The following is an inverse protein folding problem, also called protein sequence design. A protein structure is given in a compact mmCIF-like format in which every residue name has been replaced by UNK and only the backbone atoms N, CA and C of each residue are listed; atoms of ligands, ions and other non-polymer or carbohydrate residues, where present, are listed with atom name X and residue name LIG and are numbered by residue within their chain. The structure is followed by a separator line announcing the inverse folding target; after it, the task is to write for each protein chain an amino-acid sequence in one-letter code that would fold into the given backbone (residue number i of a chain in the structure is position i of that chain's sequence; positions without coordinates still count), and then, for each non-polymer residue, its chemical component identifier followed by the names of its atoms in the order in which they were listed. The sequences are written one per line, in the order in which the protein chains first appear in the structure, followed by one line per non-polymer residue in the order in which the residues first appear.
data_IF_333369669599
#
_entry.id   IF_333369669599
#
_cell.length_a   1.000
_cell.length_b   1.000
_cell.length_c   1.000
_cell.angle_alpha   90.00
_cell.angle_beta   90.00
_cell.angle_gamma   90.00
#
_symmetry.space_group_name_H-M   'P 1'
#
loop_
_entity.id
_entity.type
_entity.pdbx_description
1 polymer ?
#
# COMPACT_ATOMS: atom_id res chain seq x y z
N UNK A 1 -14.61 11.35 16.89
CA UNK A 1 -15.18 10.83 18.18
C UNK A 1 -15.79 11.90 18.47
N UNK A 2 -16.83 11.84 19.06
CA UNK A 2 -17.63 12.61 19.79
C UNK A 2 -17.27 12.31 21.21
N UNK A 3 -16.99 13.49 22.16
CA UNK A 3 -16.45 12.95 23.82
C UNK A 3 -18.08 12.79 24.29
N UNK A 4 -17.96 12.30 26.01
CA UNK A 4 -19.21 12.01 26.27
C UNK A 4 -19.44 13.43 26.58
N UNK A 5 -18.70 14.30 26.40
CA UNK A 5 -19.38 15.78 27.50
C UNK A 5 -19.93 16.60 26.41
N UNK A 6 -19.21 16.28 24.93
CA UNK A 6 -19.55 17.31 23.92
C UNK A 6 -21.10 16.66 23.49
N UNK A 7 -21.17 15.04 23.91
CA UNK A 7 -22.59 14.93 23.49
C UNK A 7 -23.64 15.26 24.27
N UNK A 8 -23.29 15.05 25.99
CA UNK A 8 -24.01 15.28 26.89
C UNK A 8 -24.59 17.38 26.55
N UNK A 9 -23.39 17.79 26.50
CA UNK A 9 -23.49 19.51 25.92
C UNK A 9 -24.44 19.82 24.78
N UNK A 10 -24.87 19.09 23.62
CA UNK A 10 -25.23 19.10 22.46
C UNK A 10 -26.79 18.88 22.44
N UNK A 11 -27.02 17.60 23.43
CA UNK A 11 -28.58 17.46 24.14
C UNK A 11 -28.92 18.13 24.93
N UNK A 12 -28.45 19.60 25.72
CA UNK A 12 -28.69 20.68 26.68
C UNK A 12 -28.51 22.09 25.90
N UNK A 13 -28.08 22.28 24.55
CA UNK A 13 -28.07 23.55 23.95
C UNK A 13 -28.52 23.79 22.60
N UNK A 14 -30.11 24.15 22.97
CA UNK A 14 -30.83 24.30 21.60
C UNK A 14 -29.93 24.57 20.23
N UNK A 15 -28.89 25.94 20.53
CA UNK A 15 -28.59 26.10 19.10
C UNK A 15 -27.13 25.17 18.93
N UNK A 16 -27.13 24.31 19.76
CA UNK A 16 -26.23 23.04 19.59
C UNK A 16 -27.18 22.51 18.39
N UNK A 17 -27.99 21.76 19.35
CA UNK A 17 -28.64 21.09 18.73
C UNK A 17 -29.78 21.30 17.04
N UNK A 18 -29.90 22.73 16.95
CA UNK A 18 -30.50 22.71 15.69
C UNK A 18 -29.03 23.09 14.51
N UNK A 19 -28.24 23.05 15.11
CA UNK A 19 -26.84 23.63 14.33
C UNK A 19 -26.96 22.17 13.75
N UNK A 20 -26.87 20.81 14.55
CA UNK A 20 -26.70 19.34 14.37
C UNK A 20 -27.61 18.92 13.59
N UNK A 21 -29.29 19.61 13.40
CA UNK A 21 -29.77 19.53 12.78
C UNK A 21 -29.50 19.72 11.46
N UNK A 22 -29.38 21.03 11.13
CA UNK A 22 -28.68 21.52 9.98
C UNK A 22 -28.35 20.59 9.34
N UNK A 23 -26.73 20.55 9.73
CA UNK A 23 -26.04 19.47 9.55
C UNK A 23 -26.57 18.09 8.58
N UNK A 24 -26.97 17.67 9.44
CA UNK A 24 -28.03 16.26 8.82
C UNK A 24 -29.00 16.48 7.47
N UNK A 25 -29.67 17.25 7.64
CA UNK A 25 -30.03 17.88 6.36
C UNK A 25 -29.56 18.35 5.32
N UNK A 26 -28.46 19.16 5.28
CA UNK A 26 -27.19 19.46 4.59
C UNK A 26 -26.95 17.98 4.00
N UNK A 27 -26.24 16.79 4.86
CA UNK A 27 -25.70 15.95 4.70
C UNK A 27 -26.73 14.89 3.44
N UNK A 28 -28.28 14.76 3.45
CA UNK A 28 -29.22 14.17 3.37
C UNK A 28 -29.04 14.72 2.01
N UNK A 29 -29.40 16.08 1.45
CA UNK A 29 -29.36 16.66 0.25
C UNK A 29 -28.10 16.52 -0.53
N UNK A 30 -27.22 16.43 -0.33
CA UNK A 30 -25.68 16.13 -0.55
C UNK A 30 -25.93 14.45 -0.84
N UNK A 31 -26.43 13.79 -0.16
CA UNK A 31 -26.63 12.57 -0.86
C UNK A 31 -27.39 12.36 -1.73
N UNK A 32 -28.64 13.30 -1.82
CA UNK A 32 -29.88 12.67 -3.01
C UNK A 32 -29.60 13.71 -4.34
N UNK A 33 -28.28 14.55 -4.49
CA UNK A 33 -27.89 15.29 -5.12
C UNK A 33 -27.03 14.36 -6.26
N UNK A 34 -26.13 13.15 -5.20
CA UNK A 34 -25.34 12.61 -6.04
C UNK A 34 -26.00 11.38 -6.54
N UNK A 35 -27.21 10.97 -5.70
CA UNK A 35 -27.49 9.84 -6.15
C UNK A 35 -28.85 10.42 -7.60
N UNK A 36 -28.96 11.75 -7.57
CA UNK A 36 -29.75 12.21 -8.67
C UNK A 36 -28.43 12.42 -10.30
N UNK A 37 -27.11 12.87 -9.91
CA UNK A 37 -26.20 13.00 -10.63
C UNK A 37 -25.72 11.69 -10.92
N UNK A 38 -25.81 10.75 -10.31
CA UNK A 38 -25.28 9.28 -10.75
C UNK A 38 -26.61 8.50 -11.63
N UNK A 39 -27.70 9.14 -11.29
CA UNK A 39 -29.08 8.49 -12.20
C UNK A 39 -28.74 8.30 -13.97
N UNK A 40 -27.91 9.58 -14.64
CA UNK A 40 -27.35 9.73 -15.50
C UNK A 40 -26.13 9.05 -16.52
N UNK A 41 -25.28 7.90 -15.61
CA UNK A 41 -24.59 6.99 -16.43
C UNK A 41 -25.76 6.07 -17.02
N UNK A 42 -25.22 5.57 -18.11
CA UNK A 42 -25.26 4.27 -18.81
C UNK A 42 -25.86 3.13 -17.82
N UNK A 43 -26.55 2.25 -18.06
CA UNK A 43 -27.06 1.57 -17.04
C UNK A 43 -25.91 0.38 -16.69
N UNK A 44 -25.18 0.03 -15.82
CA UNK A 44 -24.23 -0.91 -15.91
C UNK A 44 -25.36 -2.26 -16.05
N UNK A 45 -24.39 -2.96 -17.40
CA UNK A 45 -24.95 -4.35 -16.94
C UNK A 45 -25.23 -5.19 -16.74
N UNK A 46 -26.34 -5.28 -15.77
CA UNK A 46 -26.84 -6.20 -15.34
C UNK A 46 -26.50 -7.83 -15.17
N UNK A 47 -25.72 -8.13 -14.64
CA UNK A 47 -25.26 -9.42 -14.54
C UNK A 47 -26.80 -10.13 -14.09
N UNK A 48 -27.41 -10.83 -15.42
CA UNK A 48 -28.31 -11.74 -14.81
C UNK A 48 -28.04 -13.15 -14.27
N UNK A 49 -27.63 -12.93 -13.19
CA UNK A 49 -27.53 -14.81 -12.68
C UNK A 49 -28.57 -15.36 -13.52
N UNK A 50 -28.45 -16.17 -13.89
CA UNK A 50 -29.52 -17.56 -14.19
C UNK A 50 -29.86 -18.07 -12.59
N UNK A 51 -30.73 -17.76 -11.82
CA UNK A 51 -30.94 -18.23 -10.48
C UNK A 51 -32.44 -18.78 -10.81
N UNK A 52 -32.68 -18.97 -12.01
CA UNK A 52 -34.33 -19.97 -12.14
C UNK A 52 -34.03 -21.52 -12.28
N UNK A 53 -32.40 -22.44 -12.61
CA UNK A 53 -32.35 -23.67 -12.42
C UNK A 53 -32.85 -24.09 -10.87
N UNK A 54 -31.42 -23.75 -9.98
CA UNK A 54 -31.72 -24.36 -8.50
C UNK A 54 -32.56 -23.95 -7.90
N UNK A 55 -33.28 -23.26 -7.70
CA UNK A 55 -34.87 -23.35 -6.71
C UNK A 55 -35.72 -24.13 -7.29
N UNK A 56 -35.78 -24.56 -9.22
CA UNK A 56 -37.10 -26.02 -9.64
C UNK A 56 -36.36 -27.01 -9.21
N UNK A 57 -34.55 -27.51 -8.72
CA UNK A 57 -34.24 -28.75 -8.48
C UNK A 57 -34.34 -29.09 -6.76
N UNK A 58 -34.20 -27.67 -6.44
CA UNK A 58 -34.93 -27.58 -4.47
C UNK A 58 -35.80 -27.93 -4.47
N UNK A 59 -36.78 -27.53 -5.12
CA UNK A 59 -38.28 -27.50 -4.54
C UNK A 59 -38.32 -29.14 -4.65
N UNK A 60 -38.07 -29.83 -5.81
CA UNK A 60 -38.47 -31.12 -6.17
C UNK A 60 -37.53 -32.21 -5.04
N UNK A 61 -36.53 -31.75 -4.61
CA UNK A 61 -35.93 -32.33 -3.11
C UNK A 61 -36.41 -32.37 -1.83
N UNK A 62 -37.43 -31.22 -1.46
CA UNK A 62 -37.75 -31.69 -0.36
C UNK A 62 -39.33 -31.96 -0.29
N UNK A 63 -40.01 -32.38 -1.35
CA UNK A 63 -41.00 -32.76 -1.19
C UNK A 63 -40.96 -34.61 -1.33
N UNK A 64 -39.74 -34.96 -1.52
CA UNK A 64 -39.07 -36.69 -0.93
C UNK A 64 -37.87 -37.06 -0.11
N UNK A 65 -37.34 -36.03 0.85
CA UNK A 65 -36.63 -36.53 1.28
C UNK A 65 -36.72 -36.16 2.84
N UNK A 66 -37.86 -36.96 3.44
CA UNK A 66 -37.60 -37.61 4.83
C UNK A 66 -36.40 -37.52 5.37
N UNK A 67 -35.20 -35.95 5.26
CA UNK A 67 -34.29 -36.15 6.51
C UNK A 67 -34.36 -36.31 7.79
N UNK A 68 -34.00 -36.65 8.43
CA UNK A 68 -33.82 -37.51 10.12
C UNK A 68 -33.34 -36.05 10.32
N UNK A 69 -33.88 -35.15 11.42
CA UNK A 69 -33.69 -33.71 11.57
C UNK A 69 -32.83 -33.43 12.54
N UNK A 70 -31.73 -35.13 13.14
CA UNK A 70 -30.72 -35.09 13.42
C UNK A 70 -30.07 -34.58 12.59
N UNK A 71 -29.47 -35.36 11.29
CA UNK A 71 -28.67 -35.74 10.28
C UNK A 71 -27.87 -34.38 9.78
N UNK A 72 -29.45 -33.18 9.45
CA UNK A 72 -29.06 -32.39 9.36
C UNK A 72 -28.71 -31.08 9.86
N UNK A 73 -28.89 -31.37 11.56
CA UNK A 73 -28.37 -30.61 12.70
C UNK A 73 -26.73 -31.39 12.86
N UNK A 74 -26.49 -32.54 12.07
CA UNK A 74 -24.74 -33.11 12.41
C UNK A 74 -23.93 -31.72 11.30
N UNK A 75 -24.90 -31.97 10.22
CA UNK A 75 -24.17 -31.29 8.43
C UNK A 75 -23.80 -29.76 8.76
N UNK A 76 -24.57 -28.70 9.81
CA UNK A 76 -24.93 -27.78 10.03
C UNK A 76 -23.64 -27.88 10.91
N UNK A 77 -23.12 -28.39 12.03
CA UNK A 77 -22.64 -28.17 13.53
C UNK A 77 -21.13 -28.53 12.53
N UNK A 78 -21.03 -29.95 11.43
CA UNK A 78 -19.85 -29.97 10.96
C UNK A 78 -19.04 -28.67 9.91
N UNK A 79 -19.97 -28.04 9.16
CA UNK A 79 -20.04 -26.70 8.46
C UNK A 79 -19.35 -25.57 9.56
N UNK A 80 -20.15 -25.11 10.48
CA UNK A 80 -20.42 -24.42 11.40
C UNK A 80 -18.36 -24.56 11.54
N UNK A 81 -18.28 -25.80 12.40
CA UNK A 81 -16.69 -26.19 13.09
C UNK A 81 -15.73 -25.64 12.01
N UNK A 82 -15.75 -26.23 10.60
CA UNK A 82 -15.07 -26.32 9.45
C UNK A 82 -14.78 -24.86 9.18
N UNK A 83 -15.70 -24.19 9.06
CA UNK A 83 -15.68 -22.56 8.69
C UNK A 83 -15.07 -21.68 9.98
N UNK A 84 -15.29 -22.69 11.22
CA UNK A 84 -14.67 -21.54 12.08
C UNK A 84 -12.79 -21.90 12.29
N UNK A 85 -12.73 -22.71 11.70
CA UNK A 85 -10.97 -22.78 11.46
C UNK A 85 -10.14 -21.95 10.58
N UNK A 86 -11.06 -21.63 9.28
CA UNK A 86 -9.88 -21.10 8.28
C UNK A 86 -10.27 -19.82 8.13
N UNK A 87 -10.83 -19.26 9.15
CA UNK A 87 -10.63 -17.46 9.60
C UNK A 87 -9.36 -17.07 9.99
N UNK A 88 -8.49 -17.62 9.80
CA UNK A 88 -7.17 -17.19 10.00
C UNK A 88 -6.36 -16.27 8.89
N UNK A 89 -7.03 -14.65 8.80
CA UNK A 89 -6.75 -13.66 8.55
C UNK A 89 -5.62 -13.34 8.86
N UNK A 90 -4.69 -13.05 8.50
CA UNK A 90 -3.13 -13.12 8.69
C UNK A 90 -3.50 -11.51 8.98
N UNK A 91 -3.96 -11.06 9.97
CA UNK A 91 -3.50 -9.44 10.06
C UNK A 91 -1.94 -8.77 9.76
N UNK A 92 -2.33 -8.81 8.56
CA UNK A 92 -1.07 -7.29 8.16
C UNK A 92 -1.24 -6.53 9.14
N UNK A 93 -0.44 -6.25 10.24
CA UNK A 93 -0.67 -5.11 11.07
C UNK A 93 0.02 -4.17 11.21
N UNK A 94 -1.15 -3.02 10.14
CA UNK A 94 -1.23 -1.74 9.76
C UNK A 94 -1.69 -0.96 11.49
N UNK A 95 -0.39 -0.64 11.78
CA UNK A 95 -0.47 -0.09 13.62
C UNK A 95 -1.86 1.37 13.06
N UNK A 96 -2.75 0.81 13.30
CA UNK A 96 -3.95 1.91 12.62
C UNK A 96 -4.07 3.09 13.64
N UNK A 97 -3.43 3.42 14.87
CA UNK A 97 -3.66 4.03 15.99
C UNK A 97 -2.45 5.30 16.16
N UNK A 98 -3.15 6.24 16.04
CA UNK A 98 -2.45 7.80 16.20
C UNK A 98 -2.31 8.34 15.19
N UNK A 99 -2.87 9.97 15.69
CA UNK A 99 -2.21 11.06 15.22
C UNK A 99 -0.87 11.28 14.61
N UNK A 100 -0.57 11.36 12.96
CA UNK A 100 0.61 11.24 12.51
C UNK A 100 1.28 12.60 11.68
N UNK A 101 1.84 12.94 11.32
CA UNK A 101 2.25 14.60 10.55
C UNK A 101 2.88 13.46 8.81
N UNK A 102 1.65 13.63 8.21
CA UNK A 102 2.38 13.46 7.10
C UNK A 102 3.69 14.22 6.28
N UNK A 103 4.58 13.83 5.91
CA UNK A 103 5.84 14.62 5.20
C UNK A 103 5.70 14.04 3.72
N UNK A 104 5.27 15.03 3.01
CA UNK A 104 5.32 15.12 1.92
C UNK A 104 6.48 15.49 1.20
N UNK A 105 7.83 14.92 0.14
CA UNK A 105 8.93 15.10 -0.15
C UNK A 105 8.72 15.66 -2.03
N UNK A 106 9.36 16.95 -1.92
CA UNK A 106 8.94 17.25 -3.79
C UNK A 106 10.41 17.50 -3.82
N UNK A 107 10.58 17.03 -5.34
CA UNK A 107 11.82 17.54 -6.23
C UNK A 107 11.75 18.94 -6.83
N UNK A 108 12.57 19.52 -6.82
CA UNK A 108 12.39 20.76 -7.50
C UNK A 108 11.94 21.04 -8.80
N UNK A 109 11.72 19.88 -9.29
CA UNK A 109 11.00 19.41 -10.89
C UNK A 109 9.16 19.44 -10.64
N UNK A 110 8.73 19.34 -9.88
CA UNK A 110 7.65 19.36 -9.35
C UNK A 110 6.82 18.21 -9.14
N UNK A 111 7.51 17.05 -9.10
CA UNK A 111 7.07 15.22 -8.98
C UNK A 111 7.63 15.41 -7.71
N UNK A 112 6.34 14.90 -6.56
CA UNK A 112 6.55 13.96 -5.51
C UNK A 112 7.03 13.28 -5.31
N UNK A 113 8.23 13.21 -4.81
CA UNK A 113 9.70 12.55 -4.92
C UNK A 113 9.02 11.35 -3.54
N UNK A 114 8.44 11.36 -2.69
CA UNK A 114 7.94 10.61 -1.62
C UNK A 114 7.07 11.39 -0.89
N UNK A 115 6.54 10.23 -0.05
CA UNK A 115 5.54 10.47 1.35
C UNK A 115 5.40 9.75 2.38
N UNK A 116 5.68 9.82 3.73
CA UNK A 116 5.93 9.02 4.78
C UNK A 116 5.06 9.96 5.61
N UNK A 117 4.17 8.84 6.69
CA UNK A 117 3.47 9.52 8.09
C UNK A 117 4.32 8.98 9.05
N UNK A 118 4.69 9.86 9.42
CA UNK A 118 5.49 10.15 10.84
C UNK A 118 4.56 9.88 12.39
N UNK A 119 4.80 8.67 13.30
CA UNK A 119 3.66 9.09 14.14
C UNK A 119 4.00 9.73 15.55
N UNK A 120 2.87 10.55 15.88
CA UNK A 120 3.03 11.18 17.17
C UNK A 120 3.31 10.37 18.62
N UNK A 121 2.42 8.95 18.33
CA UNK A 121 2.54 8.11 19.55
C UNK A 121 3.89 8.14 19.89
N UNK A 122 4.73 7.42 18.71
CA UNK A 122 5.92 6.67 19.00
C UNK A 122 7.29 7.51 18.77
N UNK A 123 7.01 8.81 18.67
CA UNK A 123 8.01 9.63 18.62
C UNK A 123 9.95 9.42 18.50
N UNK A 124 9.62 8.27 19.28
CA UNK A 124 11.16 8.11 19.45
C UNK A 124 11.83 6.76 18.67
N UNK A 125 10.80 6.18 17.86
CA UNK A 125 10.98 5.22 17.22
C UNK A 125 10.88 5.00 15.64
N UNK A 126 9.86 6.28 15.47
CA UNK A 126 9.62 6.82 13.76
C UNK A 126 10.81 7.87 13.60
N UNK A 127 11.35 6.66 12.20
CA UNK A 127 12.29 7.61 11.38
C UNK A 127 11.84 6.95 9.96
N UNK A 128 12.37 7.67 8.86
CA UNK A 128 12.24 7.30 7.86
C UNK A 128 13.55 7.62 7.30
N UNK A 129 13.75 6.64 5.88
CA UNK A 129 15.22 6.76 5.08
C UNK A 129 14.76 6.14 3.68
N UNK A 130 14.97 7.30 3.10
CA UNK A 130 14.95 7.07 1.41
C UNK A 130 15.84 7.02 0.61
N UNK A 131 15.69 7.27 -0.82
CA UNK A 131 16.70 7.55 -2.08
C UNK A 131 16.43 7.44 -2.83
N UNK A 132 16.76 8.25 -3.66
CA UNK A 132 15.98 8.43 -5.41
C UNK A 132 16.54 9.03 -5.99
N UNK A 133 16.56 9.31 -7.23
CA UNK A 133 17.48 9.59 -8.72
C UNK A 133 17.01 11.02 -8.45
N UNK A 134 17.90 12.23 -8.02
CA UNK A 134 17.92 13.36 -8.21
C UNK A 134 18.28 13.89 -9.72
N UNK A 135 18.71 13.58 -10.64
CA UNK A 135 18.77 14.09 -12.14
C UNK A 135 19.68 12.71 -12.56
N UNK A 136 18.82 12.22 -13.58
CA UNK A 136 18.96 11.06 -14.29
C UNK A 136 20.05 11.44 -15.51
N UNK A 137 20.18 12.67 -15.84
CA UNK A 137 20.87 13.22 -16.85
C UNK A 137 22.51 13.37 -16.31
N UNK A 138 22.59 13.49 -14.82
CA UNK A 138 23.97 13.74 -14.12
C UNK A 138 24.39 12.15 -13.60
N UNK A 139 23.65 11.53 -13.35
CA UNK A 139 23.86 9.60 -12.86
C UNK A 139 23.10 10.46 -11.43
N UNK A 140 22.77 11.24 -10.84
CA UNK A 140 22.83 11.47 -9.72
C UNK A 140 21.41 11.11 -8.28
N UNK A 141 22.00 10.70 -7.59
CA UNK A 141 20.84 9.74 -6.26
C UNK A 141 20.97 10.88 -4.97
N UNK A 142 19.89 11.05 -4.82
CA UNK A 142 20.03 11.75 -3.05
C UNK A 142 19.41 10.90 -2.54
N UNK A 143 19.77 11.37 -1.16
CA UNK A 143 19.44 10.02 0.06
C UNK A 143 19.19 10.91 1.29
N UNK A 144 17.58 11.25 1.97
CA UNK A 144 17.31 11.56 2.75
C UNK A 144 16.78 10.52 4.05
N UNK A 145 17.13 10.96 5.16
CA UNK A 145 16.39 10.53 6.53
C UNK A 145 16.00 11.84 7.21
N UNK A 146 14.69 11.17 7.76
CA UNK A 146 14.09 12.34 8.64
C UNK A 146 13.35 11.44 9.69
N UNK A 147 13.96 12.02 10.76
CA UNK A 147 13.27 11.28 12.26
C UNK A 147 12.64 12.52 13.14
N UNK A 148 11.68 11.82 13.76
CA UNK A 148 10.84 12.74 14.49
C UNK A 148 11.44 13.36 15.92
N UNK A 149 11.74 14.27 16.40
CA UNK A 149 12.07 14.73 17.61
C UNK A 149 11.12 15.28 18.50
N UNK A 150 9.93 15.58 17.85
CA UNK A 150 8.94 16.17 18.87
C UNK A 150 7.97 16.99 18.29
N UNK A 151 6.76 17.39 18.82
CA UNK A 151 5.78 18.37 18.53
C UNK A 151 6.03 20.02 18.44
N UNK A 152 5.85 20.66 18.06
CA UNK A 152 6.36 22.08 18.07
C UNK A 152 4.48 22.37 17.87
N UNK A 153 4.93 23.91 18.13
CA UNK A 153 3.61 25.04 17.92
C UNK A 153 3.20 25.17 16.86
N UNK A 154 2.23 25.02 15.93
CA UNK A 154 2.66 24.76 14.56
C UNK A 154 2.72 23.63 13.63
N UNK A 155 3.33 22.91 14.05
CA UNK A 155 4.39 22.05 13.49
C UNK A 155 5.36 20.57 14.38
N UNK A 156 6.39 20.08 13.33
CA UNK A 156 7.13 19.65 13.91
C UNK A 156 8.52 19.39 14.16
N UNK A 157 9.57 18.61 15.01
CA UNK A 157 10.84 18.98 14.89
C UNK A 157 11.47 17.90 14.33
N UNK A 158 12.21 18.39 13.45
CA UNK A 158 12.85 16.92 12.66
C UNK A 158 14.14 16.63 12.52
N UNK A 159 15.19 15.94 12.92
CA UNK A 159 16.18 15.36 12.71
C UNK A 159 16.31 14.81 11.31
N UNK A 160 17.17 15.53 10.59
CA UNK A 160 17.68 15.50 9.32
C UNK A 160 18.94 14.97 8.75
N UNK A 161 19.32 13.89 8.15
CA UNK A 161 20.23 13.40 7.63
C UNK A 161 20.48 13.35 6.07
N UNK A 162 20.77 13.83 5.39
CA UNK A 162 20.97 13.84 3.67
C UNK A 162 22.25 14.30 3.00
N UNK A 163 21.91 13.47 2.15
CA UNK A 163 23.62 13.48 0.77
C UNK A 163 23.19 13.17 -0.97
N UNK A 164 23.94 13.55 -1.07
CA UNK A 164 23.65 13.02 -2.98
C UNK A 164 25.02 12.22 -3.05
N UNK A 165 24.82 11.42 -4.08
CA UNK A 165 26.25 10.57 -5.05
C UNK A 165 25.58 10.00 -6.06
N UNK A 166 27.06 8.92 -6.89
CA UNK A 166 26.24 8.96 -7.85
C UNK A 166 25.14 7.51 -7.86
N UNK A 167 24.15 7.56 -8.25
CA UNK A 167 22.89 6.57 -7.98
C UNK A 167 23.89 5.10 -8.03
N UNK A 168 25.01 4.61 -8.65
CA UNK A 168 25.85 3.48 -8.54
C UNK A 168 26.30 2.89 -6.81
N UNK A 169 26.43 4.14 -6.30
CA UNK A 169 27.18 3.64 -5.02
C UNK A 169 26.62 4.26 -3.70
N UNK A 170 25.18 5.11 -4.43
CA UNK A 170 24.29 5.57 -3.32
C UNK A 170 23.57 4.69 -2.65
N UNK A 171 23.51 4.33 -1.46
CA UNK A 171 23.10 3.71 0.00
C UNK A 171 22.54 4.40 0.76
N UNK A 172 21.51 4.40 1.89
CA UNK A 172 21.04 4.62 2.77
C UNK A 172 21.39 4.18 4.00
N UNK A 173 22.61 3.03 4.13
CA UNK A 173 23.29 3.00 5.35
C UNK A 173 24.09 3.77 5.30
N UNK A 174 25.06 4.33 4.34
CA UNK A 174 25.89 5.92 4.80
C UNK A 174 24.98 7.22 5.55
N UNK A 175 23.97 7.16 5.50
CA UNK A 175 23.34 7.82 6.60
C UNK A 175 23.55 8.29 7.68
N UNK A 176 24.10 7.01 8.40
CA UNK A 176 24.38 6.89 9.83
C UNK A 176 25.30 6.96 10.33
N UNK A 177 26.98 7.74 9.00
CA UNK A 177 27.41 8.50 9.48
C UNK A 177 27.71 9.96 9.43
N UNK A 178 26.63 10.30 9.37
CA UNK A 178 26.60 12.01 9.07
C UNK A 178 25.85 12.70 9.92
N UNK A 179 25.96 13.97 10.22
CA UNK A 179 25.61 14.55 11.45
C UNK A 179 24.26 14.78 11.19
N UNK A 180 23.23 14.81 12.03
CA UNK A 180 22.49 15.03 12.31
C UNK A 180 21.73 16.90 11.98
N UNK A 181 20.89 17.42 11.67
CA UNK A 181 20.88 18.69 11.63
C UNK A 181 19.29 18.36 12.20
N UNK A 182 18.93 19.54 13.23
CA UNK A 182 17.40 19.77 13.18
C UNK A 182 16.67 20.67 12.76
N UNK A 183 15.51 20.72 12.32
CA UNK A 183 14.88 21.52 11.09
C UNK A 183 13.21 21.83 12.12
N UNK A 184 12.85 22.84 11.84
CA UNK A 184 11.54 22.47 12.21
C UNK A 184 10.35 22.89 11.06
N UNK A 185 9.59 21.81 10.74
CA UNK A 185 8.74 21.78 9.67
C UNK A 185 7.48 22.13 10.08
N UNK A 186 6.31 23.68 10.30
CA UNK A 186 5.37 24.13 10.29
C UNK A 186 4.87 23.34 9.22
N UNK A 187 3.25 23.24 9.58
CA UNK A 187 2.56 22.36 8.62
C UNK A 187 1.96 23.17 8.18
N UNK A 188 1.42 23.28 6.96
CA UNK A 188 1.07 24.26 5.85
C UNK A 188 2.14 24.65 4.95
N UNK A 189 3.50 25.17 5.45
CA UNK A 189 4.53 25.76 5.41
C UNK A 189 5.21 24.94 4.20
N UNK A 190 6.21 25.38 3.56
CA UNK A 190 7.25 24.31 2.62
C UNK A 190 8.81 24.66 3.46
N UNK A 191 9.44 23.51 3.60
CA UNK A 191 10.68 23.71 4.24
C UNK A 191 12.02 23.23 2.74
N UNK A 192 12.55 24.37 2.66
CA UNK A 192 13.80 23.83 1.84
C UNK A 192 14.83 23.18 2.33
N UNK A 193 15.31 21.74 1.99
CA UNK A 193 16.33 21.07 2.83
C UNK A 193 17.47 20.78 1.87
N UNK A 194 18.78 21.09 2.05
CA UNK A 194 20.09 20.63 0.99
C UNK A 194 20.17 19.43 1.43
N UNK A 195 20.39 18.73 -0.51
CA UNK A 195 20.98 17.28 -0.37
C UNK A 195 22.46 17.17 -0.20
N UNK A 196 23.23 17.01 0.28
CA UNK A 196 24.85 17.38 -0.06
C UNK A 196 25.07 18.62 -0.93
N UNK A 197 25.37 18.85 -2.03
CA UNK A 197 25.47 20.44 -2.67
C UNK A 197 24.72 20.11 -3.90
N UNK A 198 24.44 19.07 -4.17
CA UNK A 198 24.13 18.71 -5.61
C UNK A 198 22.76 19.09 -5.79
N UNK A 199 21.96 19.20 -4.64
CA UNK A 199 20.15 19.63 -5.10
C UNK A 199 19.58 20.15 -3.67
N UNK A 200 18.12 20.62 -3.84
CA UNK A 200 17.51 20.83 -2.72
C UNK A 200 15.92 19.87 -2.88
N UNK A 201 15.28 19.34 -1.63
CA UNK A 201 14.02 18.68 -1.61
C UNK A 201 13.27 19.94 -1.13
N UNK A 202 12.07 19.63 -1.29
CA UNK A 202 11.35 20.49 -0.54
C UNK A 202 10.31 19.67 0.17
N UNK A 203 9.89 19.87 1.64
CA UNK A 203 9.46 19.10 2.44
C UNK A 203 8.01 19.92 2.55
N UNK A 204 7.05 19.00 2.73
CA UNK A 204 5.78 19.61 2.90
C UNK A 204 5.05 19.10 4.37
N UNK A 205 4.29 19.26 5.18
CA UNK A 205 3.74 19.04 6.49
C UNK A 205 2.36 18.84 6.31
N UNK A 206 1.61 18.13 7.07
CA UNK A 206 0.32 17.72 6.91
C UNK A 206 -0.36 17.16 8.40
N UNK A 207 -1.43 17.65 9.04
CA UNK A 207 -1.88 16.73 10.13
C UNK A 207 -2.79 15.78 9.75
N UNK A 208 -2.60 14.80 10.17
CA UNK A 208 -3.68 13.33 10.11
C UNK A 208 -3.87 12.68 11.61
N UNK A 209 -5.30 12.47 12.13
CA UNK A 209 -5.76 12.13 12.86
C UNK A 209 -5.48 10.73 12.75
N UNK A 210 -5.29 9.79 11.72
CA UNK A 210 -4.99 8.39 11.00
C UNK A 210 -3.66 8.57 10.65
N UNK A 211 -3.40 7.33 10.28
CA UNK A 211 -2.33 7.26 9.49
C UNK A 211 -3.18 7.12 7.50
N UNK A 212 -3.17 7.62 6.79
CA UNK A 212 -3.54 7.97 5.44
C UNK A 212 -3.66 6.87 4.90
N UNK A 213 -4.49 6.55 4.11
CA UNK A 213 -4.13 5.24 3.13
C UNK A 213 -3.49 6.13 2.16
N UNK A 214 -1.91 5.89 1.85
CA UNK A 214 -0.78 6.22 1.40
C UNK A 214 -0.84 5.30 0.34
N UNK A 215 -1.59 6.43 -0.87
CA UNK A 215 -0.65 5.09 -1.92
C UNK A 215 0.50 5.77 -2.58
N UNK A 216 1.22 5.35 -1.87
CA UNK A 216 3.01 5.47 -2.10
C UNK A 216 3.71 6.01 -2.78
N UNK A 217 4.93 6.82 -2.64
CA UNK A 217 5.85 7.23 -4.25
C UNK A 217 4.69 8.20 -5.29
N UNK A 218 3.74 9.50 -4.97
CA UNK A 218 3.32 9.98 -5.91
C UNK A 218 2.35 9.19 -6.87
N UNK A 219 1.61 8.07 -6.69
CA UNK A 219 0.28 7.67 -7.23
C UNK A 219 -0.51 8.30 -6.90
N UNK A 220 -0.49 9.20 -8.15
CA UNK A 220 -2.14 10.28 -8.44
C UNK A 220 -2.97 9.58 -8.38
N UNK A 221 -3.46 8.30 -8.62
CA UNK A 221 -4.54 7.65 -9.15
C UNK A 221 -4.48 6.03 -8.54
N UNK A 222 -5.38 5.39 -7.82
CA UNK A 222 -6.16 4.72 -7.38
C UNK A 222 -5.90 3.63 -8.53
N UNK A 223 -6.27 3.90 -9.59
CA UNK A 223 -6.36 2.86 -11.08
C UNK A 223 -5.27 3.00 -11.47
N UNK A 224 -4.14 1.95 -11.48
CA UNK A 224 -2.84 1.95 -12.59
C UNK A 224 -3.08 2.29 -13.96
N UNK A 225 -2.00 2.85 -14.43
CA UNK A 225 -2.32 2.71 -16.07
C UNK A 225 -2.08 1.65 -16.94
N UNK A 226 -2.06 1.57 -18.28
CA UNK A 226 -1.98 -0.03 -19.17
C UNK A 226 -0.85 -0.31 -19.08
N UNK A 227 0.33 0.02 -18.88
CA UNK A 227 1.77 -0.43 -18.51
C UNK A 227 2.39 -0.02 -17.08
N UNK A 228 1.52 0.13 -16.34
CA UNK A 228 1.98 0.27 -15.39
C UNK A 228 1.86 -1.15 -14.16
N UNK A 229 3.19 -1.20 -13.60
CA UNK A 229 2.64 -2.23 -12.74
C UNK A 229 3.43 -1.20 -10.88
N UNK A 230 2.51 -1.63 -10.05
CA UNK A 230 3.03 -1.63 -8.66
C UNK A 230 2.83 -2.47 -7.64
N UNK A 231 3.48 -2.41 -6.65
CA UNK A 231 4.45 -3.41 -5.79
C UNK A 231 4.39 -2.62 -4.40
N UNK A 232 3.32 -2.04 -3.70
CA UNK A 232 3.40 -1.52 -2.47
C UNK A 232 3.52 -2.67 -1.22
N UNK A 233 4.50 -1.70 -0.01
CA UNK A 233 4.29 -2.30 0.73
C UNK A 233 4.36 -3.94 0.63
N UNK A 234 4.94 -5.05 -0.06
CA UNK A 234 4.66 -6.79 -0.36
C UNK A 234 4.97 -7.76 0.42
N UNK A 235 4.02 -8.40 0.87
CA UNK A 235 3.47 -9.39 1.60
C UNK A 235 3.86 -10.63 0.88
N UNK A 236 4.50 -11.80 0.91
CA UNK A 236 4.75 -13.12 0.42
C UNK A 236 3.99 -14.02 1.32
N UNK A 237 3.33 -14.73 1.10
CA UNK A 237 2.88 -15.83 1.48
C UNK A 237 3.23 -17.34 0.31
N UNK A 238 3.24 -18.57 1.15
CA UNK A 238 3.82 -20.01 0.61
C UNK A 238 2.28 -20.33 1.29
N UNK A 239 1.69 -20.55 0.54
CA UNK A 239 0.54 -21.65 0.90
C UNK A 239 -0.50 -20.30 1.52
N UNK A 240 -0.71 -20.68 2.64
CA UNK A 240 -1.19 -19.25 4.24
C UNK A 240 -0.08 -18.83 5.23
N UNK A 241 1.59 -19.72 4.66
CA UNK A 241 2.58 -19.39 5.85
C UNK A 241 3.09 -17.73 4.83
N UNK A 242 3.10 -16.84 5.85
CA UNK A 242 3.80 -15.03 5.58
C UNK A 242 5.30 -15.97 5.48
N UNK A 243 5.94 -15.65 4.49
CA UNK A 243 7.85 -16.07 4.53
C UNK A 243 8.21 -14.77 3.93
N UNK A 244 8.05 -13.52 4.23
CA UNK A 244 8.60 -12.22 3.70
C UNK A 244 7.49 -11.22 3.74
N UNK A 245 8.18 -9.87 3.89
CA UNK A 245 7.26 -8.54 3.95
C UNK A 245 8.64 -7.67 4.17
N UNK A 246 8.08 -6.74 3.03
CA UNK A 246 9.37 -5.34 3.06
C UNK A 246 8.05 -3.95 3.42
N UNK A 247 8.00 -3.69 4.81
CA UNK A 247 6.90 -3.22 5.12
C UNK A 247 7.71 -1.22 4.61
N UNK A 248 6.53 -0.60 4.11
CA UNK A 248 6.94 1.29 3.98
C UNK A 248 7.60 1.32 1.90
N UNK A 249 8.11 0.16 1.78
CA UNK A 249 8.79 0.10 0.34
C UNK A 249 7.46 -0.13 -0.59
N UNK A 250 7.22 0.60 -1.76
CA UNK A 250 7.10 1.39 -3.03
C UNK A 250 7.78 1.07 -4.18
N UNK A 251 7.36 0.66 -5.51
CA UNK A 251 7.88 0.83 -6.65
C UNK A 251 6.85 0.52 -7.65
N UNK A 252 7.28 1.40 -8.64
CA UNK A 252 6.24 1.58 -9.60
C UNK A 252 6.70 1.85 -11.07
N UNK A 253 6.98 0.83 -11.60
CA UNK A 253 7.72 0.36 -12.83
C UNK A 253 6.72 0.80 -14.05
N UNK A 254 7.26 1.63 -15.18
CA UNK A 254 6.51 1.86 -16.29
C UNK A 254 6.81 1.41 -17.42
N UNK A 255 5.93 0.98 -18.19
CA UNK A 255 6.35 0.50 -19.29
C UNK A 255 6.64 -1.10 -19.26
N UNK A 256 6.46 -1.65 -20.79
CA UNK A 256 5.79 -2.88 -20.48
C UNK A 256 7.50 -3.78 -20.26
N UNK A 257 8.07 -3.12 -20.86
CA UNK A 257 10.03 -3.65 -20.31
C UNK A 257 10.33 -3.67 -19.30
N UNK A 258 9.33 -3.18 -17.82
CA UNK A 258 10.50 -2.95 -16.79
C UNK A 258 9.67 -4.28 -15.92
N UNK A 259 10.41 -4.95 -15.44
CA UNK A 259 9.79 -5.62 -14.05
C UNK A 259 10.30 -4.58 -12.48
N UNK A 260 9.25 -5.23 -12.01
CA UNK A 260 9.56 -4.76 -10.02
C UNK A 260 10.17 -6.01 -9.98
N UNK A 261 10.91 -5.95 -8.78
CA UNK A 261 11.44 -7.13 -8.16
C UNK A 261 11.41 -6.52 -6.64
N UNK A 262 11.11 -8.16 -5.82
CA UNK A 262 11.19 -7.95 -4.31
C UNK A 262 12.15 -9.10 -4.09
N UNK A 263 12.94 -8.73 -2.84
CA UNK A 263 13.64 -9.65 -2.23
C UNK A 263 13.88 -10.11 -0.69
N UNK A 264 13.65 -11.56 -0.81
CA UNK A 264 12.94 -11.47 0.64
C UNK A 264 14.16 -12.37 1.30
N UNK A 265 14.89 -12.43 2.11
CA UNK A 265 16.18 -13.00 2.79
C UNK A 265 15.50 -14.15 3.07
N UNK A 266 16.32 -15.17 2.94
CA UNK A 266 16.75 -16.93 2.71
C UNK A 266 15.11 -17.27 2.14
N UNK A 267 14.57 -16.47 0.83
CA UNK A 267 13.51 -17.00 -0.14
C UNK A 267 14.05 -16.80 -1.37
N UNK A 268 14.99 -15.83 -1.98
CA UNK A 268 15.73 -14.97 -2.99
C UNK A 268 14.30 -13.72 -3.94
N UNK A 269 15.05 -13.56 -4.93
CA UNK A 269 14.46 -12.51 -5.55
C UNK A 269 13.20 -12.98 -6.29
N UNK A 270 12.32 -12.26 -6.65
CA UNK A 270 10.66 -12.55 -7.20
C UNK A 270 11.03 -11.06 -8.29
N UNK A 271 10.72 -11.43 -9.37
CA UNK A 271 10.59 -10.65 -10.28
C UNK A 271 9.49 -10.48 -11.14
N UNK A 272 8.49 -9.30 -10.83
CA UNK A 272 6.64 -9.77 -11.89
C UNK A 272 7.36 -8.12 -12.97
N UNK A 273 6.85 -8.99 -14.26
CA UNK A 273 6.88 -8.52 -15.40
C UNK A 273 5.40 -8.18 -16.11
N UNK A 274 5.01 -6.79 -16.59
CA UNK A 274 3.43 -7.01 -17.61
C UNK A 274 3.47 -7.93 -19.26
N UNK A 275 5.28 -8.49 -18.92
CA UNK A 275 5.59 -8.68 -20.60
C UNK A 275 6.27 -10.54 -20.16
N UNK A 276 6.06 -10.99 -20.92
CA UNK A 276 6.71 -12.40 -20.60
C UNK A 276 8.22 -12.42 -20.88
N UNK A 277 8.80 -12.99 -20.42
CA UNK A 277 10.48 -13.03 -19.89
C UNK A 277 10.51 -14.49 -19.76
N UNK A 278 11.85 -14.21 -19.92
CA UNK A 278 12.53 -15.84 -19.70
C UNK A 278 12.83 -16.44 -18.51
N UNK A 279 12.27 -17.96 -18.59
CA UNK A 279 12.12 -19.02 -17.46
C UNK A 279 11.45 -18.18 -16.30
N UNK A 280 10.48 -17.06 -16.43
CA UNK A 280 8.89 -16.64 -16.25
C UNK A 280 7.65 -17.48 -16.37
N UNK A 281 7.32 -17.70 -15.20
CA UNK A 281 5.96 -18.56 -15.19
C UNK A 281 4.89 -17.55 -15.09
N UNK A 282 3.24 -17.69 -15.66
CA UNK A 282 2.48 -17.00 -15.22
C UNK A 282 2.09 -17.35 -14.12
N UNK A 283 1.51 -15.75 -13.79
CA UNK A 283 1.15 -15.77 -12.48
C UNK A 283 -0.80 -14.52 -12.76
N UNK A 284 -1.44 -14.65 -11.88
CA UNK A 284 -2.57 -13.99 -12.22
C UNK A 284 -2.93 -12.95 -11.06
N UNK A 285 -3.35 -12.05 -11.61
CA UNK A 285 -3.35 -10.49 -11.10
C UNK A 285 -5.01 -10.32 -10.95
N UNK A 286 -5.18 -10.34 -9.14
CA UNK A 286 -6.66 -9.80 -8.91
C UNK A 286 -6.46 -8.65 -8.03
N UNK A 287 -6.79 -7.67 -8.31
CA UNK A 287 -6.87 -6.11 -7.67
C UNK A 287 -5.30 -5.83 -7.14
N UNK A 288 -5.22 -5.98 -5.74
CA UNK A 288 -3.86 -6.05 -5.08
C UNK A 288 -3.38 -7.39 -5.06
N UNK A 289 -3.36 -8.54 -5.64
CA UNK A 289 -3.45 -9.49 -5.37
C UNK A 289 -2.68 -10.29 -6.45
N UNK A 290 -1.22 -11.00 -6.74
CA UNK A 290 -0.92 -11.62 -7.29
C UNK A 290 -0.85 -13.31 -7.06
N UNK A 291 -1.33 -14.16 -7.48
CA UNK A 291 -1.43 -15.54 -7.76
C UNK A 291 -0.18 -16.36 -8.07
N UNK A 292 0.64 -17.57 -8.00
CA UNK A 292 1.49 -17.90 -8.94
C UNK A 292 2.16 -19.26 -8.30
N UNK A 293 2.15 -20.31 -9.13
CA UNK A 293 2.40 -21.76 -8.80
C UNK A 293 4.10 -21.74 -9.13
N UNK A 294 5.06 -22.33 -8.46
CA UNK A 294 6.33 -22.56 -8.74
C UNK A 294 6.82 -23.81 -7.81
N UNK A 295 7.21 -24.60 -8.68
CA UNK A 295 7.70 -26.04 -8.18
C UNK A 295 6.51 -26.65 -7.49
N UNK A 296 5.16 -26.40 -7.79
CA UNK A 296 4.00 -27.19 -7.42
C UNK A 296 3.46 -26.49 -6.07
N UNK A 297 4.35 -25.32 -5.47
CA UNK A 297 3.98 -24.51 -4.41
C UNK A 297 2.95 -23.47 -4.90
N UNK A 298 1.94 -23.40 -4.11
CA UNK A 298 0.95 -22.25 -4.27
C UNK A 298 1.78 -20.93 -3.24
N UNK A 299 1.96 -19.84 -4.49
CA UNK A 299 2.49 -18.27 -3.72
C UNK A 299 1.98 -17.37 -3.70
N UNK A 300 1.88 -16.47 -3.44
CA UNK A 300 0.65 -15.38 -3.14
C UNK A 300 1.52 -13.53 -2.61
N UNK A 301 1.30 -13.33 -3.63
CA UNK A 301 2.08 -11.58 -3.29
C UNK A 301 0.69 -10.47 -3.16
N UNK A 302 0.75 -10.06 -1.58
CA UNK A 302 -0.50 -9.30 -1.36
C UNK A 302 0.35 -7.49 -1.57
N UNK A 303 0.05 -6.70 -2.25
CA UNK A 303 0.20 -5.34 -1.95
C UNK A 303 -0.49 -4.48 -1.41
N UNK A 304 -0.49 -3.43 -0.66
CA UNK A 304 -1.25 -2.17 -0.56
C UNK A 304 -2.20 -1.72 -1.30
N UNK A 305 -2.13 -1.81 -2.64
CA UNK A 305 -3.07 -1.09 -3.66
C UNK A 305 -3.57 -1.85 -5.09
N UNK A 306 -3.87 -1.58 -6.27
CA UNK A 306 -4.42 -2.18 -6.96
C UNK A 306 -2.76 -2.61 -7.87
N UNK A 307 -2.56 -3.28 -8.23
CA UNK A 307 -1.21 -3.84 -9.15
C UNK A 307 -1.09 -3.19 -10.44
N UNK A 308 -2.05 -3.90 -11.26
CA UNK A 308 -2.04 -3.65 -13.18
C UNK A 308 -3.75 -3.03 -13.69
N UNK A 309 -3.68 -3.05 -14.11
CA UNK A 309 -4.74 -3.55 -15.55
C UNK A 309 -5.00 -4.54 -15.83
N UNK A 310 -4.27 -5.00 -16.28
CA UNK A 310 -4.30 -6.76 -16.84
C UNK A 310 -4.16 -7.62 -15.73
N UNK A 311 -5.10 -8.97 -16.19
CA UNK A 311 -5.38 -10.26 -15.19
C UNK A 311 -4.11 -10.82 -14.90
N UNK A 312 -2.93 -11.03 -15.92
CA UNK A 312 -1.98 -11.56 -16.32
C UNK A 312 -0.86 -10.29 -15.62
N UNK A 313 0.18 -11.34 -15.01
CA UNK A 313 1.83 -11.24 -14.89
C UNK A 313 2.79 -12.53 -15.09
N UNK A 314 3.86 -11.76 -15.34
CA UNK A 314 4.87 -12.82 -15.29
C UNK A 314 6.20 -12.94 -14.22
N UNK A 315 6.01 -14.14 -13.59
CA UNK A 315 6.67 -13.99 -12.41
C UNK A 315 7.76 -15.14 -12.53
N UNK A 316 9.28 -14.08 -12.43
CA UNK A 316 10.45 -15.10 -12.27
C UNK A 316 10.35 -15.45 -11.05
N UNK A 317 11.15 -16.58 -10.71
CA UNK A 317 11.68 -16.66 -8.93
C UNK A 317 12.78 -17.06 -9.16
N UNK A 318 14.20 -16.82 -8.16
CA UNK A 318 15.07 -16.82 -8.34
C UNK A 318 15.48 -17.22 -6.90
N UNK A 319 15.67 -18.45 -6.15
CA UNK A 319 15.40 -18.97 -4.85
C UNK A 319 16.98 -18.32 -4.27
N UNK A 320 17.68 -18.57 -4.90
CA UNK A 320 19.51 -18.53 -4.28
C UNK A 320 19.80 -17.35 -4.23
N UNK A 321 19.32 -16.28 -4.73
CA UNK A 321 19.42 -15.17 -4.75
C UNK A 321 19.71 -14.03 -3.47
N UNK A 322 21.18 -13.88 -3.56
CA UNK A 322 21.22 -13.06 -2.40
C UNK A 322 22.32 -11.26 -2.84
N UNK A 323 21.82 -10.37 -2.34
CA UNK A 323 22.11 -9.42 -2.78
C UNK A 323 23.96 -9.13 -2.43
N UNK A 324 24.55 -9.04 -3.66
CA UNK A 324 26.03 -9.36 -3.12
C UNK A 324 26.52 -8.50 -2.38
N UNK A 325 26.27 -6.68 -1.88
CA UNK A 325 26.50 -6.29 -1.28
C UNK A 325 26.01 -6.04 0.13
N UNK A 326 24.80 -6.72 0.33
CA UNK A 326 24.17 -6.44 1.36
C UNK A 326 23.44 -7.97 1.33
N UNK A 327 23.98 -8.69 2.02
CA UNK A 327 23.39 -10.54 2.47
C UNK A 327 22.47 -10.59 3.30
N UNK A 328 21.49 -11.02 3.10
CA UNK A 328 20.35 -10.82 4.37
C UNK A 328 19.40 -9.86 4.15
N UNK A 329 20.15 -9.02 3.51
CA UNK A 329 18.71 -7.27 3.14
C UNK A 329 17.92 -7.95 2.86
N UNK A 330 16.50 -7.01 2.63
CA UNK A 330 15.39 -6.64 2.12
C UNK A 330 15.65 -6.40 0.69
N UNK A 331 14.60 -6.20 0.04
CA UNK A 331 15.02 -5.51 -1.54
C UNK A 331 13.64 -4.91 -1.85
N UNK A 332 13.48 -3.96 -2.64
CA UNK A 332 12.42 -3.65 -3.67
C UNK A 332 13.38 -2.76 -4.45
N UNK A 333 12.48 -2.82 -6.33
CA UNK A 333 13.39 -1.53 -6.85
C UNK A 333 12.58 -2.39 -8.45
N UNK A 334 13.39 -1.38 -9.70
CA UNK A 334 12.81 -1.98 -10.79
C UNK A 334 14.31 -2.16 -11.62
N UNK A 335 13.75 -3.24 -12.41
CA UNK A 335 14.74 -3.00 -13.89
C UNK A 335 14.90 -3.49 -15.05
N UNK A 336 15.46 -3.41 -16.18
CA UNK A 336 14.52 -3.32 -16.94
C UNK A 336 14.93 -4.77 -17.77
N UNK A 337 14.11 -5.80 -18.55
CA UNK A 337 14.15 -6.94 -18.78
C UNK A 337 15.26 -6.97 -19.86
N UNK A 338 15.30 -6.30 -20.89
CA UNK A 338 17.01 -6.17 -21.29
C UNK A 338 18.15 -6.68 -20.27
N UNK A 339 18.09 -6.15 -18.80
CA UNK A 339 18.87 -6.32 -18.55
C UNK A 339 19.17 -7.83 -17.83
N UNK A 340 17.72 -8.09 -17.62
CA UNK A 340 17.86 -9.73 -17.09
C UNK A 340 18.60 -10.18 -18.23
N UNK A 341 18.08 -10.16 -19.77
CA UNK A 341 18.46 -11.47 -20.70
C UNK A 341 20.21 -11.16 -20.84
N UNK A 342 20.86 -10.46 -20.21
CA UNK A 342 22.28 -10.02 -20.56
C UNK A 342 23.35 -10.47 -19.41
N UNK A 343 22.66 -10.51 -18.64
CA UNK A 343 23.40 -11.54 -17.34
C UNK A 343 23.37 -12.89 -17.09
N UNK A 344 24.51 -13.38 -17.91
CA UNK A 344 24.71 -14.59 -18.47
C UNK A 344 26.41 -14.68 -18.48
#
# INVERSE_FOLDING_TARGET
MITHEAAAHIRTCDACAELMEQYTILGATLRREVSLALGNLPSIPRWETKTGIFTRFWRKGWATMRVPRLAFAALVLVVLLTMGAELKRARVGAESNGSVVLVTIDREDQSVFSSCALSLVNSSKDSMAMGGILDSKKDLAGVISLKLAGRVEGGVRLLVRSYAGPVATTDTSDLAKLPEREVILKTGESLKVAVGDSGTLTLHGEWFDHIPAEIGMGIKSIDPAASELRIQQPVLLKGDMRIGEVDGWTDTPSGFDNSAYVIFPKTGRYLFSLSSTKDAIEGKIEKNRITFEYQGTKYTLLTGAPIARQEKVWVRVEPDYEMPDHPGSYGLGSISNATLTRAK
#
